data_IF_609934005911
#
_entry.id   IF_609934005911
#
_cell.length_a   1.000
_cell.length_b   1.000
_cell.length_c   1.000
_cell.angle_alpha   90.00
_cell.angle_beta   90.00
_cell.angle_gamma   90.00
#
_symmetry.space_group_name_H-M   'P 1'
#
loop_
_entity.id
_entity.type
_entity.pdbx_description
1 polymer ?
#
# COMPACT_ATOMS: atom_id res chain seq x y z
N UNK A 1 -0.33 16.96 -21.51
CA UNK A 1 0.72 17.62 -20.61
C UNK A 1 1.42 16.29 -19.15
N UNK A 2 2.80 16.31 -19.64
CA UNK A 2 3.16 16.29 -18.20
C UNK A 2 2.31 16.61 -17.32
N UNK A 3 1.44 15.87 -16.28
CA UNK A 3 1.01 16.68 -14.99
C UNK A 3 1.92 16.83 -14.37
N UNK A 4 1.85 18.13 -13.78
CA UNK A 4 2.97 18.68 -12.07
C UNK A 4 3.36 17.39 -11.37
N UNK A 5 4.22 16.72 -11.39
CA UNK A 5 4.67 15.85 -9.94
C UNK A 5 4.85 16.49 -9.09
N UNK A 6 4.43 15.91 -8.06
CA UNK A 6 4.05 16.39 -6.35
C UNK A 6 5.22 15.64 -5.72
N UNK A 7 6.01 16.06 -5.33
CA UNK A 7 7.45 15.37 -4.12
C UNK A 7 7.26 15.99 -2.55
N UNK A 8 6.80 14.64 -2.14
CA UNK A 8 6.93 14.66 -0.73
C UNK A 8 7.77 14.46 0.14
N UNK A 9 8.67 14.74 0.64
CA UNK A 9 10.21 14.15 1.06
C UNK A 9 9.81 14.74 2.64
N UNK A 10 10.83 13.69 3.45
CA UNK A 10 10.79 13.97 4.98
C UNK A 10 9.71 13.97 5.67
N UNK A 11 8.98 13.48 5.33
CA UNK A 11 7.19 13.15 6.11
C UNK A 11 7.35 12.28 6.73
N UNK A 12 6.52 12.04 8.03
CA UNK A 12 6.82 10.72 8.66
C UNK A 12 5.46 9.92 8.12
N UNK A 13 4.48 11.07 7.49
CA UNK A 13 3.32 10.81 7.00
C UNK A 13 3.22 11.71 5.98
N UNK A 14 2.76 10.80 5.19
CA UNK A 14 2.84 11.21 3.23
C UNK A 14 1.14 11.86 3.09
N UNK A 15 0.44 10.90 2.09
CA UNK A 15 -0.66 11.80 2.16
C UNK A 15 -1.79 10.99 3.06
N UNK A 16 -2.74 11.82 3.45
CA UNK A 16 -3.71 10.85 4.47
C UNK A 16 -5.00 11.91 3.34
N UNK A 17 -5.90 10.97 2.99
CA UNK A 17 -7.58 11.20 2.52
C UNK A 17 -8.40 10.25 3.66
N UNK A 18 -9.08 11.75 4.42
CA UNK A 18 -10.14 10.63 5.46
C UNK A 18 -11.26 11.46 5.52
N UNK A 19 -12.21 10.23 5.04
CA UNK A 19 -13.47 11.06 4.82
C UNK A 19 -13.98 11.71 3.49
N UNK A 20 -12.57 11.29 2.52
CA UNK A 20 -12.71 12.13 1.39
C UNK A 20 -13.45 10.28 0.10
N UNK A 21 -13.89 11.18 -0.64
CA UNK A 21 -15.00 10.46 -1.56
C UNK A 21 -14.44 10.90 -3.15
N UNK A 22 -14.60 10.07 -3.78
CA UNK A 22 -14.35 10.64 -5.87
C UNK A 22 -13.36 11.51 -5.83
N UNK A 23 -12.05 11.35 -5.25
CA UNK A 23 -10.98 11.96 -5.63
C UNK A 23 -9.67 11.29 -6.23
N UNK A 24 -9.18 11.71 -7.35
CA UNK A 24 -7.93 11.21 -8.07
C UNK A 24 -6.72 11.94 -7.38
N UNK A 25 -5.95 11.27 -6.66
CA UNK A 25 -4.07 11.42 -6.81
C UNK A 25 -3.66 10.62 -8.16
N UNK A 26 -3.05 11.52 -8.10
CA UNK A 26 -1.50 11.28 -9.43
C UNK A 26 -0.42 11.56 -9.64
N UNK A 27 0.71 11.25 -9.92
CA UNK A 27 2.16 11.43 -9.90
C UNK A 27 2.81 12.08 -8.73
N UNK A 28 2.80 11.09 -7.52
CA UNK A 28 3.53 11.73 -6.74
C UNK A 28 3.95 10.87 -5.94
N UNK A 29 5.23 11.55 -5.68
CA UNK A 29 6.82 10.86 -5.18
C UNK A 29 6.84 11.01 -4.12
N UNK A 30 6.96 9.75 -2.61
CA UNK A 30 7.36 9.70 -1.28
C UNK A 30 8.39 9.40 -1.04
N UNK A 31 9.45 10.47 -0.80
CA UNK A 31 10.86 10.05 -0.55
C UNK A 31 11.61 11.07 0.55
N UNK A 32 12.67 10.38 1.11
CA UNK A 32 13.54 11.42 1.97
C UNK A 32 15.05 11.84 1.39
N UNK A 33 15.71 13.17 2.24
CA UNK A 33 16.53 13.64 1.58
C UNK A 33 18.07 12.83 1.95
N UNK A 34 17.49 12.13 3.28
CA UNK A 34 18.63 11.25 4.05
C UNK A 34 17.73 10.08 4.66
N UNK A 35 18.24 8.56 4.96
CA UNK A 35 17.43 7.92 5.44
C UNK A 35 17.40 8.24 6.66
N UNK A 36 16.49 8.17 7.35
CA UNK A 36 15.47 8.55 8.65
C UNK A 36 15.25 7.39 9.81
N UNK A 37 16.29 6.37 9.43
CA UNK A 37 16.08 4.90 10.05
C UNK A 37 17.43 5.12 10.98
N UNK A 38 16.82 4.60 12.31
CA UNK A 38 18.20 4.18 13.34
C UNK A 38 19.44 2.89 12.85
N UNK A 39 20.28 3.15 12.35
CA UNK A 39 21.10 1.84 12.31
C UNK A 39 21.44 1.23 13.33
N UNK A 40 20.96 1.26 14.16
CA UNK A 40 20.60 -0.14 15.61
C UNK A 40 19.64 -0.50 16.06
N UNK A 41 18.43 -0.18 15.05
CA UNK A 41 17.03 -0.59 14.85
C UNK A 41 16.91 -1.15 13.73
N UNK A 42 17.53 -2.26 13.02
CA UNK A 42 16.76 -3.02 11.94
C UNK A 42 15.63 -2.76 11.15
N UNK A 43 14.32 -2.89 12.37
CA UNK A 43 13.42 -2.56 12.21
C UNK A 43 12.18 -1.70 11.50
N UNK A 44 13.39 -0.20 11.79
CA UNK A 44 12.62 1.35 12.01
C UNK A 44 12.74 1.28 9.76
N UNK A 45 11.79 2.08 9.98
CA UNK A 45 11.24 2.61 8.67
C UNK A 45 11.19 3.93 8.23
N UNK A 46 11.64 4.88 7.39
CA UNK A 46 11.61 6.39 7.34
C UNK A 46 10.59 7.13 7.66
N UNK A 47 9.29 6.55 8.10
CA UNK A 47 8.25 6.94 8.18
C UNK A 47 6.94 6.02 8.30
N UNK A 48 5.51 6.36 9.10
CA UNK A 48 4.64 5.46 9.14
C UNK A 48 3.88 5.68 7.93
N UNK A 49 3.37 6.41 7.28
CA UNK A 49 2.46 6.05 6.46
C UNK A 49 2.73 6.83 5.09
N UNK A 50 3.00 6.21 3.91
CA UNK A 50 3.18 6.82 3.03
C UNK A 50 2.23 7.49 2.23
N UNK A 51 0.98 6.77 1.64
CA UNK A 51 -0.36 7.29 0.94
C UNK A 51 -1.46 6.35 1.80
N UNK A 52 -2.45 7.39 2.40
CA UNK A 52 -3.61 6.69 3.56
C UNK A 52 -5.10 6.50 2.91
N UNK A 53 -5.99 6.23 2.79
CA UNK A 53 -7.10 6.09 2.60
C UNK A 53 -8.29 5.49 3.67
N UNK A 54 -8.50 6.58 4.92
CA UNK A 54 -8.43 6.10 5.79
C UNK A 54 -10.55 6.39 5.71
N UNK A 55 -11.51 5.74 5.93
CA UNK A 55 -13.58 6.03 5.85
C UNK A 55 -13.63 6.83 4.49
N UNK A 56 -12.30 6.40 3.38
CA UNK A 56 -13.33 7.06 1.84
C UNK A 56 -13.49 6.11 1.43
N UNK A 57 -14.00 6.75 -0.01
CA UNK A 57 -14.31 5.39 -1.29
C UNK A 57 -14.48 6.09 -2.31
N UNK A 58 -14.25 5.15 -3.63
CA UNK A 58 -14.35 5.70 -4.76
C UNK A 58 -13.09 6.58 -5.56
N UNK A 59 -12.01 6.49 -4.41
CA UNK A 59 -10.95 7.41 -4.94
C UNK A 59 -10.19 6.50 -5.72
N UNK A 60 -9.19 7.59 -6.40
CA UNK A 60 -8.57 6.54 -7.61
C UNK A 60 -7.19 7.33 -7.09
N UNK A 61 -5.77 6.18 -6.47
CA UNK A 61 -4.50 6.50 -6.70
C UNK A 61 -3.70 6.02 -7.45
N UNK A 62 -3.35 6.83 -8.28
CA UNK A 62 -2.59 6.28 -9.72
C UNK A 62 -0.92 6.58 -9.69
N UNK A 63 -0.06 6.74 -10.96
CA UNK A 63 0.91 6.92 -11.28
C UNK A 63 1.98 7.17 -9.81
N UNK A 64 2.06 6.67 -9.04
CA UNK A 64 2.98 7.13 -7.74
C UNK A 64 4.24 6.36 -7.26
N UNK A 65 4.99 6.75 -6.79
CA UNK A 65 6.32 6.16 -6.18
C UNK A 65 6.81 6.41 -4.70
N UNK A 66 6.71 5.08 -3.87
CA UNK A 66 7.20 5.41 -2.88
C UNK A 66 8.87 4.56 -2.74
N UNK A 67 9.35 5.56 -2.67
CA UNK A 67 11.42 5.54 -3.11
C UNK A 67 11.86 5.46 -1.79
N UNK A 68 11.15 5.16 -0.52
CA UNK A 68 11.92 4.70 0.80
C UNK A 68 10.91 3.94 1.28
N UNK A 69 11.22 2.99 1.85
CA UNK A 69 10.47 2.10 3.19
C UNK A 69 9.35 2.96 4.30
N UNK A 70 8.07 2.67 4.25
CA UNK A 70 7.49 3.63 5.03
C UNK A 70 6.86 1.79 6.08
N UNK A 71 6.57 2.28 7.47
CA UNK A 71 5.49 1.01 8.08
C UNK A 71 4.33 0.42 7.17
N UNK A 72 3.81 1.64 6.46
CA UNK A 72 2.63 1.27 6.15
C UNK A 72 2.52 2.31 4.46
N UNK A 73 2.60 1.77 3.42
CA UNK A 73 3.06 2.23 2.29
C UNK A 73 1.67 2.66 1.71
N UNK A 74 1.03 1.53 1.74
CA UNK A 74 -0.16 2.17 0.79
C UNK A 74 -1.49 1.28 1.69
N UNK A 75 -2.31 2.63 2.19
CA UNK A 75 -3.03 2.43 3.59
C UNK A 75 -4.38 2.48 3.15
N UNK A 76 -5.47 1.17 3.36
CA UNK A 76 -6.78 1.63 3.49
C UNK A 76 -7.11 1.11 4.67
N UNK A 77 -7.99 1.72 5.65
CA UNK A 77 -8.61 1.46 6.86
C UNK A 77 -10.01 2.22 6.76
N UNK A 78 -10.70 2.07 8.06
CA UNK A 78 -11.82 2.57 8.54
C UNK A 78 -12.86 2.55 7.88
N UNK A 79 -12.43 1.26 7.14
CA UNK A 79 -13.89 0.77 5.99
C UNK A 79 -14.15 1.62 5.08
N UNK A 80 -12.90 1.92 4.43
CA UNK A 80 -12.67 2.71 3.14
C UNK A 80 -12.71 1.41 2.31
N UNK A 81 -13.32 1.81 0.57
CA UNK A 81 -13.86 0.68 0.34
C UNK A 81 -14.13 1.25 -1.16
N UNK A 82 -13.95 0.27 -2.53
CA UNK A 82 -13.84 0.70 -3.88
C UNK A 82 -13.19 1.80 -3.78
N UNK A 83 -12.04 2.03 -3.32
CA UNK A 83 -10.99 2.41 -3.98
C UNK A 83 -9.73 1.89 -4.76
N UNK A 84 -9.38 2.74 -5.57
CA UNK A 84 -8.50 1.83 -7.16
C UNK A 84 -7.01 2.80 -6.55
N UNK A 85 -6.10 1.55 -6.22
CA UNK A 85 -4.48 2.03 -6.37
C UNK A 85 -4.11 1.49 -7.92
N UNK A 86 -3.11 2.09 -8.49
CA UNK A 86 -2.73 1.29 -10.15
C UNK A 86 -1.68 2.24 -10.43
N UNK A 87 -1.09 1.37 -11.06
CA UNK A 87 0.43 2.32 -11.62
C UNK A 87 1.63 2.84 -10.91
N UNK A 88 1.61 2.04 -10.02
CA UNK A 88 2.55 2.66 -8.81
C UNK A 88 3.50 1.71 -8.63
N UNK A 89 4.62 2.13 -7.79
CA UNK A 89 5.91 1.77 -7.61
C UNK A 89 6.47 2.21 -6.31
N UNK A 90 7.63 1.26 -5.64
CA UNK A 90 8.33 1.35 -4.72
C UNK A 90 9.35 0.20 -4.68
N UNK A 91 10.14 1.14 -3.94
CA UNK A 91 11.62 0.38 -3.57
C UNK A 91 11.36 -1.53 -2.40
N UNK A 92 10.29 -1.81 -2.23
CA UNK A 92 9.77 -2.51 -1.40
C UNK A 92 8.29 -2.58 -0.58
N UNK A 93 7.21 -2.28 -1.75
CA UNK A 93 6.14 -1.96 -1.31
C UNK A 93 4.73 -3.08 -0.10
N UNK A 94 4.33 -2.23 0.68
CA UNK A 94 3.50 -3.14 1.36
C UNK A 94 1.87 -2.63 0.94
N UNK A 95 1.26 -3.40 1.05
CA UNK A 95 -0.40 -2.57 1.06
C UNK A 95 -1.09 -3.08 2.71
N UNK A 96 -1.17 -2.33 3.16
CA UNK A 96 -1.52 -2.19 4.55
C UNK A 96 -3.15 -2.15 4.84
N UNK A 97 -3.67 -3.24 4.40
CA UNK A 97 -5.34 -3.37 4.85
C UNK A 97 -5.19 -3.02 6.53
N UNK A 98 -5.40 -1.90 7.38
CA UNK A 98 -5.09 -1.52 8.05
C UNK A 98 -5.99 -1.99 9.55
N UNK A 99 -6.94 -3.08 9.29
CA UNK A 99 -7.84 -3.49 10.02
C UNK A 99 -9.16 -2.67 9.56
N UNK A 100 -9.95 -2.50 11.10
CA UNK A 100 -11.43 -1.89 10.89
C UNK A 100 -12.09 -2.19 9.27
N UNK A 101 -12.36 -3.40 8.79
CA UNK A 101 -13.15 -3.86 7.77
C UNK A 101 -12.65 -2.96 6.25
N UNK A 102 -11.19 -2.41 5.56
CA UNK A 102 -11.60 -1.81 4.59
C UNK A 102 -11.84 -3.11 3.53
N UNK A 103 -12.55 -3.02 2.84
CA UNK A 103 -13.15 -4.19 1.71
C UNK A 103 -13.39 -3.09 0.15
N UNK A 104 -13.20 -4.80 -0.47
CA UNK A 104 -13.89 -4.00 -1.98
C UNK A 104 -12.71 -3.18 -2.84
N UNK A 105 -11.67 -2.81 -2.06
CA UNK A 105 -10.34 -2.06 -3.16
C UNK A 105 -9.73 -3.06 -4.09
N UNK A 106 -9.38 -2.26 -5.15
CA UNK A 106 -8.42 -2.53 -5.94
C UNK A 106 -7.17 -1.92 -6.28
N UNK A 107 -6.14 -3.29 -5.98
CA UNK A 107 -4.63 -2.86 -6.20
C UNK A 107 -4.17 -3.62 -6.95
N UNK A 108 -4.04 -2.96 -8.57
CA UNK A 108 -3.67 -3.15 -9.32
C UNK A 108 -2.18 -2.76 -10.25
N UNK A 109 -1.67 -3.45 -11.34
CA UNK A 109 -0.31 -3.22 -11.88
C UNK A 109 0.65 -2.09 -10.87
N UNK A 110 1.20 -3.17 -9.83
CA UNK A 110 1.31 -2.05 -9.09
C UNK A 110 3.13 -3.20 -9.25
N UNK A 111 4.16 -2.60 -9.02
CA UNK A 111 5.49 -2.82 -9.16
C UNK A 111 5.93 -2.51 -7.45
N UNK A 112 6.23 -3.87 -7.03
CA UNK A 112 6.61 -4.13 -5.65
C UNK A 112 7.47 -3.86 -5.10
N UNK A 113 8.76 -3.53 -6.38
CA UNK A 113 10.11 -3.36 -5.69
C UNK A 113 10.62 -4.79 -5.28
N UNK A 114 11.41 -4.97 -3.94
CA UNK A 114 11.78 -6.00 -3.53
C UNK A 114 11.00 -7.32 -3.28
N UNK A 115 9.67 -6.47 -3.38
CA UNK A 115 8.04 -7.30 -2.79
C UNK A 115 8.46 -8.61 -1.97
N UNK A 116 9.19 -8.03 -0.86
CA UNK A 116 9.22 -9.29 0.43
C UNK A 116 8.47 -8.70 1.58
N UNK A 117 7.45 -7.96 1.50
CA UNK A 117 6.26 -7.41 2.29
C UNK A 117 5.66 -7.27 1.73
N UNK A 118 4.36 -7.97 0.99
CA UNK A 118 3.47 -7.12 -0.05
C UNK A 118 2.03 -7.02 1.36
N UNK A 119 1.89 -7.89 2.28
CA UNK A 119 0.96 -8.05 2.94
C UNK A 119 1.26 -7.74 4.59
N UNK A 120 2.79 -7.88 4.69
CA UNK A 120 3.68 -7.74 5.98
C UNK A 120 2.69 -6.62 7.24
N UNK A 121 2.18 -5.85 6.89
CA UNK A 121 1.80 -4.34 7.93
C UNK A 121 0.17 -4.76 7.79
N UNK A 122 -0.51 -3.49 9.17
CA UNK A 122 -1.38 -4.03 9.24
C UNK A 122 -2.35 -3.22 10.84
N UNK A 123 -3.12 -2.78 10.86
CA UNK A 123 -3.43 -2.64 12.40
C UNK A 123 -3.52 -3.26 13.47
N UNK A 124 -4.18 -2.63 14.77
CA UNK A 124 -3.93 -3.13 15.76
C UNK A 124 -4.72 -4.91 16.05
N UNK A 125 -4.13 -6.00 16.45
CA UNK A 125 -4.60 -7.41 16.47
C UNK A 125 -6.15 -7.45 16.93
N UNK A 126 -6.48 -6.35 17.99
CA UNK A 126 -7.87 -6.34 17.89
C UNK A 126 -8.65 -5.81 17.52
N UNK A 127 -8.22 -5.68 16.27
CA UNK A 127 -10.02 -4.81 15.61
C UNK A 127 -9.88 -5.66 14.24
N UNK A 128 -10.26 -6.80 14.16
CA UNK A 128 -10.71 -8.08 13.42
C UNK A 128 -9.25 -7.90 12.15
N UNK A 129 -10.28 -8.89 11.18
CA UNK A 129 -8.65 -9.34 10.16
C UNK A 129 -8.37 -8.01 9.37
N UNK A 130 -6.60 -7.43 8.72
CA UNK A 130 -6.56 -6.87 8.27
C UNK A 130 -7.94 -6.65 7.06
N UNK A 131 -8.29 -7.19 6.22
CA UNK A 131 -9.28 -7.08 4.97
C UNK A 131 -10.48 -7.24 5.19
N UNK A 132 -11.37 -6.30 4.78
CA UNK A 132 -12.71 -6.93 5.09
C UNK A 132 -12.54 -8.04 3.30
N UNK A 133 -13.76 -8.16 3.01
CA UNK A 133 -14.05 -9.21 1.74
C UNK A 133 -13.89 -8.13 0.59
N UNK A 134 -13.51 -9.29 -0.31
CA UNK A 134 -13.31 -8.54 -2.06
C UNK A 134 -12.35 -7.78 -2.45
N UNK A 135 -11.36 -7.53 -1.47
CA UNK A 135 -10.00 -6.73 -1.88
C UNK A 135 -9.69 -7.55 -3.28
N UNK A 136 -9.26 -6.99 -4.10
CA UNK A 136 -8.59 -7.46 -5.40
C UNK A 136 -7.10 -7.03 -5.42
N UNK A 137 -6.03 -7.71 -5.28
CA UNK A 137 -4.89 -7.92 -5.65
C UNK A 137 -4.82 -8.49 -7.26
N UNK A 138 -4.19 -7.60 -8.17
CA UNK A 138 -4.03 -8.16 -9.63
C UNK A 138 -2.98 -7.62 -10.06
N UNK A 139 -1.86 -8.40 -11.20
CA UNK A 139 -1.26 -7.75 -11.72
C UNK A 139 0.20 -7.16 -10.63
N UNK A 140 0.28 -7.16 -9.74
CA UNK A 140 1.10 -6.97 -8.54
C UNK A 140 2.17 -8.16 -8.81
N UNK A 141 3.88 -7.47 -8.80
CA UNK A 141 5.28 -8.06 -9.36
C UNK A 141 6.10 -7.50 -8.46
N UNK A 142 6.96 -8.08 -8.12
CA UNK A 142 8.38 -8.06 -7.95
C UNK A 142 9.57 -7.83 -9.11
N UNK A 143 10.54 -6.55 -8.40
CA UNK A 143 11.44 -6.45 -9.84
C UNK A 143 12.21 -7.79 -9.99
N UNK A 144 12.40 -8.60 -9.78
CA UNK A 144 13.41 -10.08 -9.99
C UNK A 144 11.89 -10.89 -10.81
N UNK A 145 10.70 -10.80 -10.55
CA UNK A 145 9.90 -11.35 -10.77
C UNK A 145 9.48 -12.79 -10.77
N UNK A 146 10.43 -12.98 -9.18
CA UNK A 146 9.99 -14.45 -8.47
C UNK A 146 8.42 -14.04 -7.91
N UNK A 147 8.12 -15.09 -7.54
CA UNK A 147 6.89 -15.10 -6.80
C UNK A 147 6.83 -14.28 -5.88
N UNK A 148 5.51 -13.73 -5.45
CA UNK A 148 5.14 -12.90 -4.44
C UNK A 148 4.24 -14.28 -2.99
N UNK A 149 4.98 -13.65 -1.86
CA UNK A 149 3.96 -14.05 -0.82
C UNK A 149 2.75 -14.21 -0.66
N UNK A 150 1.85 -15.51 -0.59
CA UNK A 150 0.70 -15.12 -0.20
C UNK A 150 0.15 -14.28 0.82
N UNK A 151 -1.01 -13.88 0.99
CA UNK A 151 -1.65 -13.14 2.67
C UNK A 151 -1.63 -14.24 3.62
N UNK A 152 -1.37 -14.25 4.73
CA UNK A 152 -1.63 -15.16 5.76
C UNK A 152 -3.15 -15.39 5.70
N UNK A 153 -3.74 -16.30 6.30
CA UNK A 153 -4.70 -17.01 6.46
C UNK A 153 -5.84 -15.78 7.29
N UNK A 154 -5.14 -14.92 8.14
CA UNK A 154 -6.17 -14.01 8.72
C UNK A 154 -6.18 -12.67 8.28
N UNK A 155 -5.81 -12.48 7.42
CA UNK A 155 -5.37 -11.34 6.20
C UNK A 155 -7.09 -10.74 5.99
N UNK A 156 -7.78 -11.98 5.56
CA UNK A 156 -9.38 -11.66 5.06
C UNK A 156 -9.87 -12.19 4.26
N UNK A 157 -11.68 -12.65 4.37
CA UNK A 157 -12.33 -13.29 3.48
C UNK A 157 -11.80 -13.16 2.29
N UNK A 158 -12.32 -14.06 1.20
CA UNK A 158 -12.86 -13.64 0.22
C UNK A 158 -11.68 -13.16 -0.74
N UNK A 159 -10.84 -13.37 -0.20
CA UNK A 159 -9.39 -12.04 -1.56
C UNK A 159 -9.60 -12.80 -2.51
N UNK A 160 -9.10 -11.90 -3.86
CA UNK A 160 -8.94 -12.17 -5.17
C UNK A 160 -7.66 -11.92 -5.75
N UNK A 161 -6.93 -12.86 -6.07
CA UNK A 161 -5.64 -12.36 -6.72
C UNK A 161 -5.85 -13.30 -8.02
N UNK A 162 -5.25 -12.21 -8.42
CA UNK A 162 -5.18 -12.86 -9.56
C UNK A 162 -3.61 -12.26 -10.35
N UNK A 163 -2.99 -12.85 -11.70
CA UNK A 163 -2.31 -12.30 -12.59
C UNK A 163 -0.48 -12.08 -12.07
N UNK A 164 -0.61 -12.37 -10.60
CA UNK A 164 0.50 -12.79 -9.67
C UNK A 164 1.36 -14.17 -10.21
N UNK A 165 2.39 -13.84 -10.32
CA UNK A 165 3.10 -15.01 -9.77
C UNK A 165 3.33 -15.31 -8.22
N UNK A 166 1.95 -15.98 -7.84
CA UNK A 166 2.21 -16.27 -6.60
C UNK A 166 2.94 -17.48 -6.13
N UNK A 167 3.47 -17.83 -4.83
CA UNK A 167 4.02 -19.30 -4.14
C UNK A 167 4.08 -18.99 -2.93
N UNK A 168 4.25 -20.37 -2.28
CA UNK A 168 4.58 -20.46 -1.04
C UNK A 168 6.22 -21.08 -1.07
N UNK A 169 6.42 -19.70 -0.11
CA UNK A 169 7.95 -19.09 -0.26
C UNK A 169 8.40 -20.25 0.70
#
# INVERSE_FOLDING_TARGET
>A
MPGAQVAILNADNGVFLSWVDRSTLADITVSVTRPRINAQHLDDFNGHHALSILSGQANLVTRFNVAVRYIHDLTVAGSARLNVWMEGRGVDLNIDCHRTAPWANLFTVLSLGLGTRPFASGGRSDRGAHAGRGNTFWGLRPASGAPLPLPACEFGPLLNLSGATLGAG
#
